data_IF_887704690408
#
_entry.id   IF_887704690408
#
_cell.length_a   1.000
_cell.length_b   1.000
_cell.length_c   1.000
_cell.angle_alpha   90.00
_cell.angle_beta   90.00
_cell.angle_gamma   90.00
#
_symmetry.space_group_name_H-M   'P 1'
#
loop_
_entity.id
_entity.type
_entity.pdbx_description
1 polymer ?
#
# COMPACT_ATOMS: atom_id res chain seq x y z
N UNK A 1 25.59 -12.78 31.40
CA UNK A 1 25.07 -13.22 29.84
C UNK A 1 24.68 -12.00 29.12
N UNK A 2 25.50 -11.16 28.27
CA UNK A 2 24.79 -10.31 26.84
C UNK A 2 23.96 -10.78 26.20
N UNK A 3 22.79 -10.33 26.53
CA UNK A 3 21.62 -10.60 25.34
C UNK A 3 22.05 -9.66 23.95
N UNK A 4 22.41 -10.26 23.25
CA UNK A 4 22.46 -9.95 21.99
C UNK A 4 21.04 -9.18 21.34
N UNK A 5 20.77 -8.01 21.05
CA UNK A 5 20.02 -7.39 20.25
C UNK A 5 18.99 -8.29 18.92
N UNK A 6 17.71 -8.50 19.23
CA UNK A 6 17.23 -9.46 18.03
C UNK A 6 17.58 -8.24 16.76
N UNK A 7 18.12 -8.31 15.63
CA UNK A 7 18.01 -7.79 14.19
C UNK A 7 16.87 -8.22 13.65
N UNK A 8 16.09 -7.23 13.32
CA UNK A 8 15.02 -7.79 12.50
C UNK A 8 15.08 -6.81 11.35
N UNK A 9 14.54 -7.50 10.00
CA UNK A 9 15.00 -7.06 8.68
C UNK A 9 13.32 -6.55 7.97
N UNK A 10 12.98 -5.10 8.39
CA UNK A 10 11.62 -4.66 8.58
C UNK A 10 11.29 -4.82 6.93
N UNK A 11 12.22 -4.66 6.17
CA UNK A 11 11.67 -4.46 4.82
C UNK A 11 11.37 -6.17 4.42
N UNK A 12 12.48 -6.77 4.23
CA UNK A 12 12.20 -8.74 4.19
C UNK A 12 10.62 -8.61 4.66
N UNK A 13 10.34 -8.41 6.04
CA UNK A 13 9.61 -9.12 6.81
C UNK A 13 8.22 -8.23 5.99
N UNK A 14 7.95 -6.85 5.68
CA UNK A 14 7.11 -6.07 4.65
C UNK A 14 6.52 -7.08 3.43
N UNK A 15 8.08 -7.27 2.38
CA UNK A 15 8.00 -7.85 1.36
C UNK A 15 7.57 -9.19 1.69
N UNK A 16 7.59 -10.10 2.50
CA UNK A 16 6.89 -11.30 2.45
C UNK A 16 4.97 -10.69 2.67
N UNK A 17 4.81 -10.13 3.79
CA UNK A 17 3.37 -9.62 3.65
C UNK A 17 2.80 -9.17 2.35
N UNK A 18 3.16 -8.36 1.48
CA UNK A 18 3.11 -7.83 0.31
C UNK A 18 2.79 -8.95 -0.48
N UNK A 19 3.67 -9.65 -0.73
CA UNK A 19 3.44 -11.17 -1.46
C UNK A 19 2.11 -11.74 -1.57
N UNK A 20 2.20 -12.02 0.00
CA UNK A 20 0.32 -12.96 0.79
C UNK A 20 -0.12 -11.66 0.02
N UNK A 21 -0.73 -10.71 0.16
CA UNK A 21 -1.60 -9.70 0.16
C UNK A 21 -1.79 -9.78 -1.89
N UNK A 22 -0.40 -9.78 -2.54
CA UNK A 22 -0.42 -10.54 -4.21
C UNK A 22 -1.10 -11.23 -4.41
N UNK A 23 -0.95 -12.20 -4.03
CA UNK A 23 -1.20 -13.60 -4.34
C UNK A 23 -3.07 -13.56 -3.91
N UNK A 24 -3.96 -13.23 -2.96
CA UNK A 24 -4.72 -12.96 -2.51
C UNK A 24 -5.79 -12.06 -3.34
N UNK A 25 -5.15 -11.41 -4.02
CA UNK A 25 -5.29 -10.04 -4.76
C UNK A 25 -5.36 -10.39 -6.26
N UNK A 26 -4.89 -11.28 -7.03
CA UNK A 26 -4.56 -12.06 -7.99
C UNK A 26 -5.64 -12.76 -8.33
N UNK A 27 -6.15 -13.89 -6.91
CA UNK A 27 -7.30 -14.34 -7.09
C UNK A 27 -8.98 -13.77 -6.99
N UNK A 28 -8.55 -12.83 -6.26
CA UNK A 28 -10.16 -11.84 -5.81
C UNK A 28 -10.76 -10.90 -7.03
N UNK A 29 -9.44 -9.94 -7.64
CA UNK A 29 -9.47 -8.84 -7.91
C UNK A 29 -8.97 -8.94 -9.31
N UNK A 30 -8.52 -10.36 -9.93
CA UNK A 30 -7.91 -10.01 -11.26
C UNK A 30 -6.49 -9.51 -11.14
N UNK A 31 -5.81 -9.06 -10.28
CA UNK A 31 -4.40 -7.87 -10.85
C UNK A 31 -3.61 -8.79 -11.00
N UNK A 32 -2.52 -8.52 -12.04
CA UNK A 32 -1.19 -9.32 -12.13
C UNK A 32 -0.52 -9.35 -10.69
N UNK A 33 -0.42 -10.75 -10.78
CA UNK A 33 0.58 -10.88 -9.40
C UNK A 33 1.69 -10.40 -9.21
N UNK A 34 2.36 -10.10 -8.34
CA UNK A 34 3.37 -9.21 -7.49
C UNK A 34 2.96 -7.77 -8.07
N UNK A 35 1.93 -7.47 -7.74
CA UNK A 35 1.55 -5.67 -8.15
C UNK A 35 2.54 -4.98 -7.20
N UNK A 36 2.27 -5.11 -6.02
CA UNK A 36 2.90 -4.57 -5.15
C UNK A 36 4.32 -4.46 -5.18
N UNK A 37 5.16 -5.39 -5.82
CA UNK A 37 6.52 -5.39 -5.62
C UNK A 37 7.03 -4.71 -7.03
N UNK A 38 6.33 -4.69 -8.13
CA UNK A 38 6.17 -3.64 -9.10
C UNK A 38 5.98 -2.63 -9.38
N UNK A 39 5.04 -2.15 -8.14
CA UNK A 39 4.89 -0.88 -7.81
C UNK A 39 6.67 -0.24 -6.87
N UNK A 40 6.94 -1.19 -5.75
CA UNK A 40 7.88 -0.25 -5.11
C UNK A 40 9.21 -0.66 -5.77
N UNK A 41 9.63 -1.63 -7.12
CA UNK A 41 10.46 -1.27 -7.58
C UNK A 41 10.56 -0.01 -8.60
N UNK A 42 9.33 0.10 -9.05
CA UNK A 42 9.41 1.29 -9.91
C UNK A 42 9.66 2.24 -9.41
N UNK A 43 8.74 2.63 -7.78
CA UNK A 43 8.62 3.72 -6.67
C UNK A 43 10.51 4.15 -6.33
N UNK A 44 11.51 2.99 -5.98
CA UNK A 44 12.93 3.22 -5.61
C UNK A 44 13.34 3.55 -6.52
N UNK A 45 12.97 2.76 -7.85
CA UNK A 45 14.03 3.52 -9.12
C UNK A 45 13.56 4.81 -9.47
N UNK A 46 12.92 5.41 -9.51
CA UNK A 46 12.48 6.71 -9.60
C UNK A 46 12.74 7.66 -8.25
N UNK A 47 12.80 7.19 -7.03
CA UNK A 47 13.49 7.78 -6.20
C UNK A 47 15.15 8.07 -5.91
N UNK A 48 15.65 6.78 -6.44
CA UNK A 48 17.21 6.87 -6.43
C UNK A 48 17.56 7.95 -7.92
N UNK A 49 16.62 8.01 -9.04
CA UNK A 49 16.68 8.97 -9.85
C UNK A 49 17.37 10.39 -9.37
N UNK A 50 16.69 10.78 -8.53
CA UNK A 50 16.06 11.98 -7.40
C UNK A 50 16.86 12.09 -6.36
N UNK A 51 17.74 10.68 -6.36
CA UNK A 51 18.90 10.89 -5.21
C UNK A 51 18.34 11.42 -4.41
N UNK A 52 16.98 10.34 -3.94
CA UNK A 52 16.72 10.34 -2.12
C UNK A 52 17.16 8.77 -2.11
N UNK A 53 17.65 9.06 -0.55
CA UNK A 53 18.50 7.71 -0.37
C UNK A 53 18.00 7.60 1.08
N UNK A 54 18.94 6.54 1.61
CA UNK A 54 18.88 6.19 2.91
C UNK A 54 17.44 5.45 3.58
N UNK A 55 16.90 6.38 5.08
CA UNK A 55 15.56 6.01 5.32
C UNK A 55 14.26 6.41 4.96
N UNK A 56 14.10 7.77 3.63
CA UNK A 56 13.67 8.15 3.51
C UNK A 56 13.53 6.84 1.77
N UNK A 57 14.32 6.22 1.38
CA UNK A 57 13.78 5.38 0.40
C UNK A 57 13.42 3.85 1.01
N UNK A 58 14.11 3.66 2.02
CA UNK A 58 13.36 2.26 2.74
C UNK A 58 11.72 2.73 3.10
N UNK A 59 11.48 3.44 3.94
CA UNK A 59 10.17 3.95 3.80
C UNK A 59 9.33 3.84 2.56
N UNK A 60 10.22 4.30 1.44
CA UNK A 60 8.94 4.51 0.20
C UNK A 60 9.05 3.57 -0.04
N UNK A 61 9.76 2.48 0.20
CA UNK A 61 9.65 1.11 -0.60
C UNK A 61 8.79 0.39 0.58
N UNK A 62 8.66 0.40 1.81
CA UNK A 62 7.47 -0.18 2.31
C UNK A 62 6.34 0.37 2.48
N UNK A 63 5.89 1.52 1.71
CA UNK A 63 4.59 2.28 1.80
C UNK A 63 4.49 1.79 0.04
N UNK A 64 5.47 1.37 -0.50
CA UNK A 64 5.26 0.90 -2.05
C UNK A 64 4.50 -0.26 -1.71
N UNK A 65 5.45 -1.14 -1.18
CA UNK A 65 4.81 -2.69 -0.58
C UNK A 65 3.50 -2.83 -0.31
N UNK A 66 3.16 -1.86 0.63
CA UNK A 66 1.82 -1.52 1.29
C UNK A 66 0.47 -1.13 0.73
N UNK A 67 0.64 -0.31 -0.56
CA UNK A 67 0.04 0.64 -0.49
C UNK A 67 -1.45 0.16 -0.69
N UNK A 68 -1.68 -1.11 -1.00
CA UNK A 68 -3.18 -1.95 -0.44
C UNK A 68 -3.50 -2.67 0.10
N UNK A 69 -2.58 -2.45 1.42
CA UNK A 69 -2.65 -3.57 2.29
C UNK A 69 -4.19 -3.86 3.31
N UNK A 70 -5.09 -3.05 2.68
CA UNK A 70 -6.27 -2.95 3.41
C UNK A 70 -7.35 -3.41 2.35
N UNK A 71 -6.95 -3.53 1.34
CA UNK A 71 -7.82 -3.94 -0.02
C UNK A 71 -8.54 -5.63 -0.24
N UNK A 72 -7.22 -6.35 0.82
CA UNK A 72 -8.10 -7.85 1.44
C UNK A 72 -8.90 -7.97 1.93
N UNK A 73 -8.99 -7.15 2.92
CA UNK A 73 -10.06 -7.03 4.31
C UNK A 73 -10.98 -5.98 3.60
N UNK A 74 -11.30 -5.31 2.87
CA UNK A 74 -12.43 -4.52 2.17
C UNK A 74 -13.20 -5.74 1.53
N UNK A 75 -12.28 -6.26 0.64
CA UNK A 75 -13.18 -7.75 -0.42
C UNK A 75 -13.46 -8.48 0.52
N UNK A 76 -12.85 -9.14 1.42
CA UNK A 76 -13.60 -9.73 2.34
C UNK A 76 -14.86 -9.43 3.00
N UNK A 77 -15.08 -8.11 3.67
CA UNK A 77 -16.09 -7.73 4.55
C UNK A 77 -17.64 -7.69 2.98
N UNK A 78 -17.48 -7.65 1.83
CA UNK A 78 -17.78 -6.78 0.74
C UNK A 78 -18.25 -8.89 0.42
N UNK A 79 -17.74 -9.58 0.24
CA UNK A 79 -17.91 -11.39 0.60
C UNK A 79 -18.63 -11.79 1.48
N UNK A 80 -18.65 -11.38 2.75
CA UNK A 80 -19.58 -11.68 3.50
C UNK A 80 -21.42 -11.29 3.56
N UNK A 81 -21.07 -9.87 3.04
CA UNK A 81 -22.62 -9.76 1.94
C UNK A 81 -23.05 -9.68 0.58
N UNK A 82 -22.46 -10.09 -0.03
CA UNK A 82 -22.27 -10.21 -1.78
C UNK A 82 -21.53 -11.26 -2.00
N UNK A 83 -22.14 -12.10 -3.06
CA UNK A 83 -21.82 -13.10 -3.67
C UNK A 83 -20.55 -12.68 -4.92
N UNK A 84 -19.12 -13.58 -4.84
CA UNK A 84 -17.90 -13.06 -5.47
C UNK A 84 -18.35 -12.67 -7.21
N UNK A 85 -19.56 -13.09 -7.66
CA UNK A 85 -20.01 -12.33 -9.29
C UNK A 85 -20.84 -10.54 -8.77
N UNK A 86 -21.27 -10.30 -7.45
CA UNK A 86 -21.81 -9.65 -7.86
C UNK A 86 -20.39 -8.33 -7.00
N UNK A 87 -19.34 -8.71 -6.56
CA UNK A 87 -18.36 -8.11 -6.30
C UNK A 87 -17.41 -8.07 -7.58
N UNK A 88 -17.33 -8.47 -8.42
CA UNK A 88 -16.32 -8.39 -9.70
C UNK A 88 -17.19 -7.31 -10.94
N UNK A 89 -18.02 -7.57 -10.86
CA UNK A 89 -19.01 -6.45 -11.50
C UNK A 89 -19.59 -5.30 -10.81
N UNK A 90 -19.61 -5.21 -9.11
CA UNK A 90 -20.14 -3.66 -8.79
C UNK A 90 -19.44 -2.98 -7.88
N UNK A 91 -18.32 -3.67 -7.78
CA UNK A 91 -17.38 -2.70 -6.77
C UNK A 91 -17.47 -1.45 -7.32
N UNK A 92 -17.81 -0.54 -6.43
CA UNK A 92 -18.22 0.95 -6.75
C UNK A 92 -17.05 1.59 -6.84
N UNK A 93 -16.72 2.94 -7.42
CA UNK A 93 -15.11 3.46 -7.44
C UNK A 93 -15.36 4.35 -5.96
N UNK A 94 -16.45 4.78 -5.80
CA UNK A 94 -16.38 5.41 -4.15
C UNK A 94 -15.91 4.50 -3.22
N UNK A 95 -16.39 2.86 -2.76
CA UNK A 95 -16.00 1.74 -2.34
C UNK A 95 -14.32 1.38 -2.37
N UNK A 96 -14.17 1.54 -3.53
CA UNK A 96 -12.30 1.28 -3.73
C UNK A 96 -11.55 1.92 -2.97
N UNK A 97 -11.93 3.26 -3.03
CA UNK A 97 -10.62 4.24 -2.02
C UNK A 97 -10.94 4.15 -0.32
N UNK A 98 -11.87 3.08 0.24
CA UNK A 98 -11.99 2.98 1.78
C UNK A 98 -10.40 1.96 1.89
N UNK A 99 -10.31 1.32 1.01
CA UNK A 99 -8.71 0.53 1.51
C UNK A 99 -7.62 1.92 1.74
N UNK A 100 -7.52 2.91 1.23
CA UNK A 100 -6.34 3.81 0.92
C UNK A 100 -6.73 4.36 2.83
N UNK A 101 -7.64 4.95 2.89
CA UNK A 101 -8.48 5.28 4.69
C UNK A 101 -7.65 3.97 5.80
N UNK A 102 -8.34 3.08 5.33
CA UNK A 102 -7.70 1.70 6.33
C UNK A 102 -6.18 1.87 6.11
N UNK A 103 -5.65 1.42 4.85
CA UNK A 103 -3.96 1.56 4.48
C UNK A 103 -3.38 2.34 5.11
N UNK A 104 -3.60 3.67 5.22
CA UNK A 104 -3.13 4.70 5.88
C UNK A 104 -3.16 4.63 7.53
N UNK A 105 -4.17 3.84 8.43
CA UNK A 105 -4.58 3.63 9.43
C UNK A 105 -3.51 2.51 10.13
N UNK A 106 -3.48 1.41 9.03
CA UNK A 106 -2.31 0.16 9.25
C UNK A 106 -0.91 0.20 9.17
N UNK A 107 -0.91 1.15 8.56
CA UNK A 107 0.64 1.51 8.42
C UNK A 107 1.20 2.37 9.47
N UNK A 108 0.21 3.03 10.08
CA UNK A 108 0.59 4.26 11.40
C UNK A 108 1.32 3.40 12.34
N UNK A 109 1.26 1.69 12.30
CA UNK A 109 1.92 1.30 13.74
C UNK A 109 3.33 0.28 12.95
N UNK A 110 3.31 0.69 11.80
CA UNK A 110 4.98 0.32 11.66
C UNK A 110 6.01 1.45 12.00
N UNK A 111 7.30 0.80 12.13
CA UNK A 111 7.91 1.72 12.50
C UNK A 111 9.04 2.35 11.15
N UNK A 112 8.35 3.24 10.53
CA UNK A 112 8.42 3.90 9.95
C UNK A 112 9.82 5.01 10.34
N UNK A 113 10.75 5.48 9.82
CA UNK A 113 12.13 7.02 10.21
C UNK A 113 11.91 8.32 9.38
N UNK A 114 10.82 7.88 8.84
CA UNK A 114 10.21 9.61 8.33
C UNK A 114 9.11 9.90 8.48
N UNK A 115 8.61 10.56 7.98
CA UNK A 115 6.75 10.86 7.99
C UNK A 115 6.73 10.28 6.54
N UNK A 116 5.62 9.63 6.65
CA UNK A 116 4.85 8.90 5.51
C UNK A 116 3.50 8.82 5.56
N UNK A 117 3.01 10.49 6.63
CA UNK A 117 1.60 10.57 6.28
C UNK A 117 1.00 10.89 4.90
N UNK A 118 -0.30 10.41 5.05
CA UNK A 118 -0.76 10.47 4.17
C UNK A 118 -0.05 9.64 2.52
N UNK A 119 1.03 9.24 2.56
CA UNK A 119 1.01 8.24 1.36
C UNK A 119 0.75 7.20 1.11
N UNK A 120 -0.13 6.63 1.93
CA UNK A 120 -1.10 5.27 1.15
C UNK A 120 -2.27 5.90 1.42
N UNK A 121 -2.95 7.06 2.16
CA UNK A 121 -3.84 7.92 1.46
C UNK A 121 -4.76 8.52 0.75
N UNK A 122 -3.20 8.55 0.03
CA UNK A 122 -3.64 9.82 -1.72
C UNK A 122 -2.92 8.97 -2.41
N UNK A 123 -2.33 7.95 -2.56
CA UNK A 123 -1.84 7.09 -3.48
C UNK A 123 -2.46 7.10 -5.25
N UNK A 124 -3.90 6.81 -4.67
CA UNK A 124 -4.34 7.41 -6.36
C UNK A 124 -5.15 8.63 -5.96
N UNK A 125 -4.19 9.23 -5.72
CA UNK A 125 -4.47 10.79 -6.10
C UNK A 125 -4.48 11.48 -7.08
N UNK A 126 -4.75 12.64 -7.85
CA UNK A 126 -3.41 13.20 -9.30
C UNK A 126 -3.19 14.19 -9.09
N UNK A 127 -2.19 14.51 -9.69
CA UNK A 127 -1.79 15.79 -9.75
C UNK A 127 -2.31 16.76 -9.63
N UNK A 128 -3.49 16.90 -10.45
CA UNK A 128 -4.31 18.18 -10.44
C UNK A 128 -5.13 18.24 -9.56
N UNK A 129 -5.53 17.33 -8.44
CA UNK A 129 -6.60 17.33 -7.65
C UNK A 129 -8.17 16.71 -8.29
N UNK A 130 -8.22 15.92 -9.16
CA UNK A 130 -9.24 15.75 -9.92
C UNK A 130 -9.24 14.25 -9.41
N UNK A 131 -8.61 13.76 -8.66
CA UNK A 131 -8.47 12.17 -7.84
C UNK A 131 -9.58 12.01 -6.80
N UNK A 132 -9.81 10.90 -6.02
CA UNK A 132 -10.74 10.88 -5.00
C UNK A 132 -10.81 11.68 -4.21
N UNK A 133 -9.95 11.86 -3.54
CA UNK A 133 -10.10 12.82 -2.38
C UNK A 133 -10.10 14.36 -2.79
N UNK A 134 -9.13 14.69 -3.90
CA UNK A 134 -9.77 15.84 -4.42
C UNK A 134 -8.53 16.76 -3.86
N UNK A 135 -7.73 16.48 -3.45
CA UNK A 135 -6.67 17.01 -2.66
C UNK A 135 -5.39 17.14 -3.70
N UNK A 136 -4.98 18.83 -4.21
CA UNK A 136 -3.47 19.14 -4.86
C UNK A 136 -2.43 18.83 -4.10
N UNK A 137 -1.62 18.79 -4.72
CA UNK A 137 0.16 18.48 -4.40
C UNK A 137 0.53 19.60 -3.95
N UNK A 138 0.16 21.01 -3.63
CA UNK A 138 -0.13 22.31 -3.39
C UNK A 138 -0.02 22.19 -1.60
N UNK A 139 -0.59 20.98 -0.81
CA UNK A 139 -1.02 21.06 0.60
C UNK A 139 -0.76 19.80 0.61
N UNK A 140 -0.09 19.04 0.10
CA UNK A 140 0.70 17.63 1.16
C UNK A 140 2.35 18.17 1.69
#
# INVERSE_FOLDING_TARGET
MKVEPLSIDIVGLVGACSYALDCIEAELVNVKNKHGKRVAYISVRMAEYWSIKSDALQDLAMCALLHDNALTQYISEELQNHSDVYIKNNLSEEKKHLHCIYGEKNISKLPFKTDVSNAILYHHEHADGTGPFQKTWRGI
#
